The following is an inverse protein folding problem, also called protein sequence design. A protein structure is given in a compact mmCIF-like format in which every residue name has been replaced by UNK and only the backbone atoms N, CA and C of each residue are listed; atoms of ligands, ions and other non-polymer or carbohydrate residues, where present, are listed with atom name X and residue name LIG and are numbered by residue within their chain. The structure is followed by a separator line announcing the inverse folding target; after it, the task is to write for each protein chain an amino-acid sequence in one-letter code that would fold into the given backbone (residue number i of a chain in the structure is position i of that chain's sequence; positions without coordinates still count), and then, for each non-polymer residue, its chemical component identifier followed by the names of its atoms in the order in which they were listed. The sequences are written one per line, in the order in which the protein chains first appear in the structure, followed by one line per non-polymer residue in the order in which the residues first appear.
data_IF_716746157986
#
_entry.id   IF_716746157986
#
_cell.length_a   1.000
_cell.length_b   1.000
_cell.length_c   1.000
_cell.angle_alpha   90.00
_cell.angle_beta   90.00
_cell.angle_gamma   90.00
#
_symmetry.space_group_name_H-M   'P 1'
#
loop_
_entity.id
_entity.type
_entity.pdbx_description
1 polymer ?
#
# COMPACT_ATOMS: atom_id res chain seq x y z
N UNK A 1 -8.60 -25.78 27.83
CA UNK A 1 -9.23 -25.56 26.43
C UNK A 1 -9.57 -23.95 27.32
N UNK A 2 -10.45 -24.05 28.65
CA UNK A 2 -10.74 -22.73 29.17
C UNK A 2 -9.91 -22.21 29.54
N UNK A 3 -8.65 -22.29 29.77
CA UNK A 3 -7.22 -21.42 30.07
C UNK A 3 -7.10 -20.17 28.95
N UNK A 4 -6.61 -20.97 27.99
CA UNK A 4 -6.60 -20.34 26.71
C UNK A 4 -7.56 -19.09 26.63
N UNK A 5 -8.46 -19.54 26.21
CA UNK A 5 -9.84 -19.35 26.41
C UNK A 5 -10.22 -17.87 27.09
N UNK A 6 -10.19 -17.82 28.37
CA UNK A 6 -10.25 -16.72 29.31
C UNK A 6 -8.79 -16.17 29.19
N UNK A 7 -7.71 -16.18 28.96
CA UNK A 7 -6.54 -15.24 28.43
C UNK A 7 -6.80 -14.51 27.41
N UNK A 8 -7.12 -15.29 26.14
CA UNK A 8 -8.01 -14.52 25.14
C UNK A 8 -9.11 -13.27 25.11
N UNK A 9 -9.74 -13.53 25.83
CA UNK A 9 -11.31 -12.83 26.06
C UNK A 9 -10.81 -11.54 27.23
N UNK A 10 -9.47 -11.62 27.94
CA UNK A 10 -8.93 -10.75 28.91
C UNK A 10 -7.82 -10.18 27.87
N UNK A 11 -7.74 -10.56 26.94
CA UNK A 11 -6.75 -9.60 26.32
C UNK A 11 -7.52 -8.60 25.37
N UNK A 12 -8.39 -9.64 24.68
CA UNK A 12 -9.31 -8.46 23.62
C UNK A 12 -10.26 -7.50 24.89
N UNK A 13 -11.10 -8.03 25.77
CA UNK A 13 -11.19 -6.89 26.87
C UNK A 13 -10.56 -5.39 26.79
N UNK A 14 -9.22 -5.71 26.77
CA UNK A 14 -7.98 -4.79 27.50
C UNK A 14 -7.69 -4.00 26.01
N UNK A 15 -7.87 -4.66 24.94
CA UNK A 15 -7.20 -3.70 23.62
C UNK A 15 -7.81 -2.63 23.64
N UNK A 16 -7.08 -1.37 23.79
CA UNK A 16 -7.24 -0.11 23.33
C UNK A 16 -8.16 0.85 22.06
N UNK A 17 -7.35 -0.74 21.10
CA UNK A 17 -7.51 -0.72 19.39
C UNK A 17 -8.66 -1.25 18.79
N UNK A 18 -9.29 -2.15 19.80
CA UNK A 18 -10.46 -3.05 19.76
C UNK A 18 -11.70 -2.40 19.03
N UNK A 19 -12.01 -0.89 18.93
CA UNK A 19 -12.74 0.06 18.23
C UNK A 19 -12.46 -0.39 17.03
N UNK A 20 -11.14 -0.34 16.34
CA UNK A 20 -10.93 -0.49 14.85
C UNK A 20 -11.40 -1.62 14.11
N UNK A 21 -11.74 -2.23 15.15
CA UNK A 21 -12.42 -3.47 14.09
C UNK A 21 -13.49 -3.68 13.84
N UNK A 22 -14.53 -2.92 14.13
CA UNK A 22 -15.60 -2.42 14.08
C UNK A 22 -15.57 -1.92 12.05
N UNK A 23 -14.21 -0.61 11.65
CA UNK A 23 -14.09 -0.21 10.77
C UNK A 23 -14.08 -1.16 9.56
N UNK A 24 -13.74 -2.20 9.50
CA UNK A 24 -13.57 -3.40 8.55
C UNK A 24 -14.82 -4.08 8.23
N UNK A 25 -15.08 -5.12 7.12
CA UNK A 25 -15.68 -6.20 6.59
C UNK A 25 -15.29 -7.26 6.57
N UNK A 26 -15.33 -8.22 7.08
CA UNK A 26 -15.15 -9.89 7.23
C UNK A 26 -16.45 -10.46 7.21
N UNK A 27 -16.08 -11.61 6.44
CA UNK A 27 -17.66 -12.65 6.09
C UNK A 27 -17.72 -13.41 7.48
N UNK A 28 -18.80 -13.53 7.95
CA UNK A 28 -18.83 -14.42 9.06
C UNK A 28 -18.55 -15.50 9.86
N UNK A 29 -18.21 -15.50 10.95
CA UNK A 29 -17.44 -16.98 10.88
C UNK A 29 -15.75 -17.33 10.85
N UNK A 30 -14.95 -15.88 9.92
CA UNK A 30 -14.05 -15.87 8.92
C UNK A 30 -12.93 -15.90 10.49
N UNK A 31 -11.94 -16.48 10.59
CA UNK A 31 -10.94 -16.17 11.19
C UNK A 31 -9.86 -15.96 9.80
N UNK A 32 -9.45 -14.59 9.65
CA UNK A 32 -8.70 -14.32 8.38
C UNK A 32 -7.25 -14.24 8.84
N UNK A 33 -5.96 -14.69 8.54
CA UNK A 33 -4.73 -14.97 9.21
C UNK A 33 -3.99 -14.59 7.94
N UNK A 34 -4.31 -13.85 6.46
CA UNK A 34 -3.68 -13.72 5.56
C UNK A 34 -3.51 -12.35 5.38
N UNK A 35 -3.81 -11.23 6.07
CA UNK A 35 -3.70 -9.68 5.72
C UNK A 35 -2.61 -9.18 5.73
N UNK A 36 -1.72 -9.72 5.63
CA UNK A 36 -0.17 -9.25 4.75
C UNK A 36 -0.21 -9.65 3.03
N UNK A 37 -0.86 -10.28 2.73
CA UNK A 37 -1.42 -10.66 1.61
C UNK A 37 -2.22 -9.72 0.54
N UNK A 38 -3.39 -9.72 1.85
CA UNK A 38 -4.34 -8.84 1.14
C UNK A 38 -5.28 -8.35 2.25
N UNK A 39 -5.37 -6.79 2.27
CA UNK A 39 -6.40 -5.84 3.31
C UNK A 39 -7.11 -6.51 3.40
N UNK A 40 -7.73 -6.47 4.65
CA UNK A 40 -9.28 -6.86 4.73
C UNK A 40 -10.04 -4.84 3.89
N UNK A 41 -11.27 -5.33 3.83
CA UNK A 41 -12.00 -3.97 3.06
C UNK A 41 -12.41 -3.10 4.36
N UNK A 42 -11.88 -1.92 4.07
CA UNK A 42 -12.29 -1.10 5.30
C UNK A 42 -13.95 -0.27 4.48
N UNK A 43 -15.07 -0.38 5.73
CA UNK A 43 -16.10 -0.21 5.36
C UNK A 43 -16.20 1.78 4.38
N UNK A 44 -15.82 2.26 5.07
CA UNK A 44 -16.01 3.66 4.41
C UNK A 44 -15.38 3.60 2.86
N UNK A 45 -14.72 3.07 2.04
CA UNK A 45 -13.95 2.87 0.83
C UNK A 45 -15.22 2.63 -0.18
N UNK A 46 -16.61 1.47 0.90
CA UNK A 46 -17.20 1.56 -0.72
C UNK A 46 -18.50 3.00 -0.52
N UNK A 47 -18.55 3.64 -0.26
CA UNK A 47 -19.42 5.14 -0.14
C UNK A 47 -18.11 5.64 -1.00
N UNK A 48 -16.88 5.90 -1.13
CA UNK A 48 -15.69 6.62 -1.26
C UNK A 48 -15.49 6.54 -2.90
N UNK A 49 -15.60 4.82 -2.96
CA UNK A 49 -15.53 4.11 -4.33
C UNK A 49 -16.80 4.77 -5.00
N UNK A 50 -18.01 4.04 -4.93
CA UNK A 50 -19.54 4.98 -5.11
C UNK A 50 -19.63 6.01 -5.71
N UNK A 51 -18.66 7.11 -4.70
CA UNK A 51 -18.91 8.60 -4.83
C UNK A 51 -17.85 8.66 -6.61
N UNK A 52 -16.67 8.16 -6.19
CA UNK A 52 -15.98 8.10 -7.55
C UNK A 52 -16.38 7.70 -8.72
N UNK A 53 -17.08 6.59 -8.74
CA UNK A 53 -17.97 6.27 -9.83
C UNK A 53 -19.29 7.45 -10.29
N UNK A 54 -19.76 7.59 -9.69
CA UNK A 54 -21.15 8.29 -9.77
C UNK A 54 -20.70 9.63 -9.89
N UNK A 55 -20.18 10.64 -9.30
CA UNK A 55 -19.99 11.70 -9.11
C UNK A 55 -18.92 12.31 -10.04
N UNK A 56 -17.86 11.99 -8.91
CA UNK A 56 -16.07 12.14 -10.16
C UNK A 56 -16.45 11.75 -11.71
N UNK A 57 -16.54 10.46 -11.51
CA UNK A 57 -16.17 10.46 -12.64
C UNK A 57 -17.72 10.67 -13.58
N UNK A 58 -18.89 10.26 -13.72
CA UNK A 58 -20.55 9.85 -14.16
C UNK A 58 -20.52 11.44 -14.26
N UNK A 59 -20.87 12.07 -13.71
CA UNK A 59 -21.21 13.59 -13.57
C UNK A 59 -20.22 14.72 -14.10
N UNK A 60 -19.27 14.37 -13.10
CA UNK A 60 -18.24 15.47 -13.27
C UNK A 60 -17.19 15.52 -14.84
N UNK A 61 -16.66 14.42 -15.06
CA UNK A 61 -16.04 14.02 -15.97
C UNK A 61 -15.06 14.35 -15.72
N UNK A 62 -14.24 14.88 -16.94
CA UNK A 62 -12.68 15.56 -17.54
C UNK A 62 -12.62 16.72 -15.68
N UNK A 63 -13.69 17.11 -15.37
CA UNK A 63 -13.29 18.34 -14.55
C UNK A 63 -12.92 17.75 -13.32
N UNK A 64 -13.28 16.37 -12.95
CA UNK A 64 -12.30 15.89 -11.59
C UNK A 64 -11.51 15.89 -11.87
N UNK A 65 -10.43 15.73 -12.86
CA UNK A 65 -8.80 15.96 -12.52
C UNK A 65 -8.45 17.36 -11.73
N UNK A 66 -9.01 18.71 -12.11
CA UNK A 66 -8.51 19.75 -11.47
C UNK A 66 -9.31 19.43 -9.96
N UNK A 67 -10.38 19.01 -9.84
CA UNK A 67 -10.86 19.64 -8.86
C UNK A 67 -10.61 18.56 -7.73
N UNK A 68 -10.32 16.97 -8.02
CA UNK A 68 -9.80 15.94 -7.09
C UNK A 68 -8.58 15.30 -7.58
N UNK A 69 -8.74 14.41 -8.56
CA UNK A 69 -7.82 13.70 -8.73
C UNK A 69 -6.62 14.02 -8.94
N UNK A 70 -5.71 15.26 -9.35
CA UNK A 70 -4.42 15.30 -9.66
C UNK A 70 -3.67 15.47 -8.37
N UNK A 71 -4.64 16.08 -7.28
CA UNK A 71 -3.56 16.01 -5.67
C UNK A 71 -4.13 14.59 -5.08
N UNK A 72 -4.68 13.40 -5.09
CA UNK A 72 -5.12 12.78 -4.66
C UNK A 72 -3.92 11.81 -4.43
N UNK A 73 -2.48 12.14 -5.40
CA UNK A 73 -1.36 11.08 -4.93
C UNK A 73 -0.76 11.54 -3.53
N UNK A 74 -0.63 13.43 -3.72
CA UNK A 74 -0.03 14.18 -2.82
C UNK A 74 -1.03 13.68 -1.64
N UNK A 75 -1.75 13.91 -1.35
CA UNK A 75 -2.72 13.82 -0.57
C UNK A 75 -2.77 12.42 0.46
N UNK A 76 -2.20 11.30 -0.11
CA UNK A 76 -2.29 10.15 0.12
C UNK A 76 -0.40 10.22 0.43
N UNK A 77 0.10 10.38 0.14
CA UNK A 77 2.11 10.82 0.33
C UNK A 77 1.80 11.31 1.50
N UNK A 78 1.30 12.33 2.10
CA UNK A 78 1.28 12.77 3.11
C UNK A 78 0.85 12.13 3.84
N UNK A 79 0.09 11.43 4.04
CA UNK A 79 -0.39 9.89 4.78
C UNK A 79 0.23 8.94 5.68
N UNK A 80 0.99 8.91 4.13
CA UNK A 80 2.23 7.71 4.18
C UNK A 80 3.60 7.78 4.27
N UNK A 81 3.75 9.37 4.73
CA UNK A 81 4.72 9.79 4.84
C UNK A 81 4.70 10.11 7.03
N UNK A 82 3.72 10.09 7.51
CA UNK A 82 3.68 10.25 8.99
C UNK A 82 4.18 8.75 9.13
N UNK A 83 3.37 7.55 8.38
CA UNK A 83 4.26 6.13 9.37
C UNK A 83 5.33 6.14 9.00
N UNK A 84 5.72 6.38 7.54
CA UNK A 84 7.40 6.40 7.18
C UNK A 84 8.23 7.73 8.39
N UNK A 85 7.89 8.46 9.06
CA UNK A 85 8.49 9.01 9.89
C UNK A 85 9.47 10.43 9.11
N UNK A 86 8.75 10.48 7.85
CA UNK A 86 9.54 11.65 6.48
C UNK A 86 8.69 12.09 5.78
N UNK A 87 9.47 13.20 5.23
CA UNK A 87 8.45 14.27 4.77
C UNK A 87 7.36 14.03 3.51
N UNK A 88 6.13 14.04 3.40
CA UNK A 88 5.30 14.16 2.53
C UNK A 88 5.89 14.12 0.98
N UNK A 89 6.96 15.10 0.94
CA UNK A 89 7.50 15.17 -0.54
C UNK A 89 9.07 14.78 -1.06
N UNK A 90 8.95 13.46 0.13
CA UNK A 90 10.26 12.09 -0.15
C UNK A 90 9.11 10.87 -0.04
N UNK A 91 7.79 10.98 -0.39
CA UNK A 91 7.00 9.93 -0.74
C UNK A 91 6.26 10.19 -2.00
N UNK A 92 6.58 9.09 -3.06
CA UNK A 92 5.42 8.78 -3.91
C UNK A 92 4.62 7.64 -3.86
N UNK A 93 3.31 8.23 -4.54
CA UNK A 93 2.25 7.20 -4.54
C UNK A 93 1.92 6.95 -5.85
N UNK A 94 2.00 6.13 -6.24
CA UNK A 94 1.35 5.95 -8.06
C UNK A 94 2.26 4.22 -8.17
N UNK A 95 1.67 4.07 -9.84
CA UNK A 95 2.45 2.45 -10.38
C UNK A 95 2.38 1.30 -9.34
N UNK A 96 2.55 0.36 -9.71
CA UNK A 96 3.09 -0.89 -8.52
C UNK A 96 4.28 -0.99 -7.99
N UNK A 97 4.63 -1.73 -6.91
CA UNK A 97 5.83 -1.89 -6.18
C UNK A 97 7.11 -2.22 -7.27
N UNK A 98 6.80 -3.19 -8.38
CA UNK A 98 7.44 -3.34 -9.16
C UNK A 98 8.53 -2.29 -10.03
N UNK A 99 7.37 -1.39 -10.45
CA UNK A 99 7.29 -0.57 -11.43
C UNK A 99 7.67 0.41 -11.23
N UNK A 100 7.88 0.64 -9.39
CA UNK A 100 8.90 1.78 -8.22
C UNK A 100 9.99 1.68 -8.59
N UNK A 101 9.88 0.02 -7.74
CA UNK A 101 11.51 -0.69 -8.35
C UNK A 101 12.68 -0.38 -9.22
N UNK A 102 11.96 -0.35 -10.51
CA UNK A 102 12.48 -0.39 -11.71
C UNK A 102 13.06 0.81 -11.90
N UNK A 103 11.78 1.67 -12.19
CA UNK A 103 12.20 3.10 -11.60
C UNK A 103 13.50 4.05 -11.12
N UNK A 104 13.53 3.63 -10.02
CA UNK A 104 14.29 3.66 -8.76
C UNK A 104 15.57 3.19 -9.10
N UNK A 105 15.98 1.91 -9.32
CA UNK A 105 17.27 1.59 -9.74
C UNK A 105 17.99 2.03 -11.24
N UNK A 106 16.53 1.82 -12.32
CA UNK A 106 17.50 2.48 -13.43
C UNK A 106 17.69 4.49 -13.20
N UNK A 107 17.22 4.70 -12.64
CA UNK A 107 17.20 6.39 -11.82
C UNK A 107 18.74 6.55 -11.57
N UNK A 108 18.91 5.80 -10.74
CA UNK A 108 20.41 5.60 -9.82
C UNK A 108 21.27 5.35 -10.92
N UNK A 109 21.40 4.02 -11.61
CA UNK A 109 22.72 3.40 -12.34
C UNK A 109 22.86 4.57 -13.57
N UNK A 110 21.55 5.38 -13.81
CA UNK A 110 21.79 6.43 -15.34
C UNK A 110 22.62 7.36 -14.69
N UNK A 111 22.32 7.93 -12.92
CA UNK A 111 22.72 9.08 -12.57
C UNK A 111 24.52 8.61 -11.72
N UNK A 112 24.83 7.68 -11.93
CA UNK A 112 26.09 6.75 -11.17
C UNK A 112 26.77 5.87 -12.44
N UNK A 113 27.07 6.08 -13.48
CA UNK A 113 27.55 5.17 -14.52
C UNK A 113 28.83 4.65 -14.05
N UNK A 114 29.79 4.65 -12.80
CA UNK A 114 30.38 4.00 -12.16
C UNK A 114 30.10 2.59 -11.66
N UNK A 115 28.35 2.38 -11.11
CA UNK A 115 28.02 1.28 -10.55
C UNK A 115 27.92 0.52 -11.52
N UNK A 116 28.17 -0.78 -11.01
CA UNK A 116 28.94 -1.78 -12.09
C UNK A 116 28.44 -3.67 -11.53
N UNK A 117 26.91 -2.91 -10.50
CA UNK A 117 26.51 -4.21 -9.47
C UNK A 117 25.07 -3.81 -8.74
N UNK A 118 24.46 -4.99 -8.93
CA UNK A 118 22.97 -4.71 -8.37
C UNK A 118 23.33 -6.11 -7.92
N UNK A 119 23.31 -6.22 -5.99
CA UNK A 119 23.24 -7.08 -5.19
C UNK A 119 22.08 -7.03 -4.45
N UNK A 120 21.01 -8.13 -4.39
CA UNK A 120 20.09 -8.62 -3.75
C UNK A 120 20.35 -9.75 -3.40
N UNK A 121 19.71 -10.08 -2.16
CA UNK A 121 19.08 -11.92 -1.12
C UNK A 121 18.49 -12.64 -2.38
N UNK A 122 18.72 -13.71 -1.86
CA UNK A 122 18.53 -15.47 -2.72
C UNK A 122 16.55 -15.45 -2.28
N UNK A 123 16.40 -15.02 -1.30
CA UNK A 123 14.84 -14.89 -0.62
C UNK A 123 14.07 -13.93 -0.60
N UNK A 124 14.89 -13.13 -1.62
CA UNK A 124 14.03 -11.93 -1.97
C UNK A 124 13.06 -11.77 -2.75
N UNK A 125 11.79 -11.37 -2.53
CA UNK A 125 10.63 -11.80 -3.65
C UNK A 125 11.16 -11.46 -4.96
N UNK A 126 10.18 -12.67 -5.93
CA UNK A 126 10.75 -12.56 -6.93
C UNK A 126 10.00 -12.01 -8.21
N UNK A 127 9.50 -10.99 -7.87
CA UNK A 127 9.35 -9.90 -8.69
C UNK A 127 10.57 -8.46 -8.82
N UNK A 128 11.33 -9.05 -7.32
CA UNK A 128 12.41 -7.63 -6.94
C UNK A 128 13.05 -8.15 -7.90
N UNK A 129 14.06 -10.09 -8.06
CA UNK A 129 15.05 -10.49 -8.39
C UNK A 129 14.76 -9.91 -10.11
N UNK A 130 13.34 -10.31 -10.22
CA UNK A 130 13.06 -10.20 -12.17
C UNK A 130 13.58 -9.02 -12.63
N UNK A 131 13.28 -7.85 -11.90
CA UNK A 131 13.13 -6.27 -12.24
C UNK A 131 14.60 -5.79 -12.06
N UNK A 132 15.60 -6.71 -11.56
CA UNK A 132 17.21 -6.25 -10.96
C UNK A 132 17.54 -7.47 -12.91
N UNK A 133 17.13 -8.40 -12.33
CA UNK A 133 17.86 -9.38 -13.93
C UNK A 133 17.05 -8.66 -15.12
N UNK A 134 16.63 -8.08 -15.30
CA UNK A 134 16.19 -7.34 -16.75
C UNK A 134 16.80 -6.33 -16.77
N UNK A 135 16.82 -5.26 -15.71
CA UNK A 135 18.19 -4.02 -15.66
C UNK A 135 19.20 -4.63 -16.00
N UNK A 136 19.90 -5.76 -15.35
CA UNK A 136 21.05 -6.22 -15.96
C UNK A 136 21.05 -6.51 -17.28
N UNK A 137 20.48 -7.01 -18.09
CA UNK A 137 20.26 -7.29 -19.84
C UNK A 137 20.25 -5.87 -20.24
N UNK A 138 19.91 -4.77 -20.55
CA UNK A 138 19.90 -3.20 -20.82
C UNK A 138 21.16 -2.83 -20.41
N UNK A 139 22.20 -3.27 -19.57
CA UNK A 139 23.81 -2.69 -19.19
C UNK A 139 24.67 -3.18 -19.52
#
# INVERSE_FOLDING_TARGET
MDKLKKIAINLDSNDELSSYRKEFILPTNTIYLDGNSLGVLSKNIIDDINNTIKEDWGNNLISSWNDKWIELPNKVSKKIASILNCSGNEVYVGSSTSNNLYKLIKSILEAHKDIKNISTDNLNFPSDKYICEGICEDF
#
